data_IF_549769881632
#
_entry.id   IF_549769881632
#
_cell.length_a   1.000
_cell.length_b   1.000
_cell.length_c   1.000
_cell.angle_alpha   90.00
_cell.angle_beta   90.00
_cell.angle_gamma   90.00
#
_symmetry.space_group_name_H-M   'P 1'
#
loop_
_entity.id
_entity.type
_entity.pdbx_description
1 polymer ?
#
# COMPACT_ATOMS: atom_id res chain seq x y z
N UNK A 1 21.90 -2.16 55.73
CA UNK A 1 22.10 -2.91 54.41
C UNK A 1 23.15 -2.43 54.09
N UNK A 2 24.07 -3.09 53.30
CA UNK A 2 25.57 -3.08 53.25
C UNK A 2 25.25 -2.36 51.72
N UNK A 3 26.05 -1.12 51.04
CA UNK A 3 26.44 -0.30 50.20
C UNK A 3 26.17 -1.31 49.06
N UNK A 4 26.79 -2.66 48.92
CA UNK A 4 26.45 -3.42 47.52
C UNK A 4 25.36 -4.05 47.34
N UNK A 5 24.45 -4.29 48.33
CA UNK A 5 22.89 -4.61 48.08
C UNK A 5 22.10 -3.21 47.41
N UNK A 6 22.46 -1.77 47.63
CA UNK A 6 21.55 -0.75 46.95
C UNK A 6 22.76 -0.95 46.01
N UNK A 7 23.59 -0.97 45.40
CA UNK A 7 24.20 -1.10 44.09
C UNK A 7 23.44 -2.06 43.16
N UNK A 8 23.29 -3.18 43.47
CA UNK A 8 22.79 -4.18 42.80
C UNK A 8 21.46 -3.59 42.58
N UNK A 9 20.24 -3.40 43.94
CA UNK A 9 19.28 -3.10 43.41
C UNK A 9 18.93 -1.81 42.24
N UNK A 10 19.97 -1.02 42.08
CA UNK A 10 19.89 0.10 41.19
C UNK A 10 20.32 -0.44 39.74
N UNK A 11 20.44 -1.44 39.74
CA UNK A 11 21.72 -2.01 38.34
C UNK A 11 20.63 -2.90 37.92
N UNK A 12 19.58 -3.70 38.88
CA UNK A 12 18.32 -4.37 38.52
C UNK A 12 17.47 -3.11 38.03
N UNK A 13 16.96 -2.43 38.76
CA UNK A 13 15.76 -1.60 38.31
C UNK A 13 16.37 -0.83 37.14
N UNK A 14 17.36 -0.28 36.37
CA UNK A 14 18.02 0.33 35.56
C UNK A 14 17.87 -1.04 34.25
N UNK A 15 17.89 -1.99 34.58
CA UNK A 15 18.46 -3.04 33.26
C UNK A 15 16.75 -3.33 33.24
N UNK A 16 15.61 -3.48 34.11
CA UNK A 16 14.28 -3.05 33.85
C UNK A 16 13.52 -2.27 33.10
N UNK A 17 13.92 -1.33 33.38
CA UNK A 17 13.72 0.17 32.80
C UNK A 17 14.32 -0.10 31.35
N UNK A 18 15.54 -0.16 30.99
CA UNK A 18 15.83 -0.55 29.98
C UNK A 18 15.11 -1.39 29.05
N UNK A 19 15.27 -2.56 29.43
CA UNK A 19 14.31 -3.77 29.08
C UNK A 19 12.40 -3.00 28.47
N UNK A 20 11.98 -2.35 29.93
CA UNK A 20 10.37 -1.98 29.36
C UNK A 20 10.75 -1.07 28.46
N UNK A 21 11.66 -0.07 28.45
CA UNK A 21 11.52 0.85 27.13
C UNK A 21 11.88 0.09 25.93
N UNK A 22 12.69 -0.84 26.03
CA UNK A 22 13.09 -1.57 24.45
C UNK A 22 12.19 -2.57 23.87
N UNK A 23 11.13 -2.36 24.91
CA UNK A 23 9.64 -3.55 24.45
C UNK A 23 8.95 -2.68 24.19
N UNK A 24 8.68 -1.02 24.06
CA UNK A 24 7.97 -0.31 24.01
C UNK A 24 8.06 0.63 22.65
N UNK A 25 9.37 0.64 22.23
CA UNK A 25 9.90 1.24 21.39
C UNK A 25 10.01 0.40 20.00
N UNK A 26 10.47 -1.09 19.61
CA UNK A 26 9.56 -2.10 19.06
C UNK A 26 8.75 -0.94 18.37
N UNK A 27 8.78 -0.40 17.19
CA UNK A 27 7.83 -0.88 16.37
C UNK A 27 7.27 -1.96 15.37
N UNK A 28 6.31 -2.79 16.51
CA UNK A 28 6.19 -3.75 15.63
C UNK A 28 4.95 -3.42 14.44
N UNK A 29 5.77 -3.86 13.01
CA UNK A 29 5.39 -3.67 11.52
C UNK A 29 4.78 -4.52 11.66
N UNK A 30 3.33 -4.13 12.00
CA UNK A 30 2.64 -4.81 11.53
C UNK A 30 1.71 -5.77 10.34
N UNK A 31 1.80 -6.93 10.49
CA UNK A 31 1.77 -7.64 9.81
C UNK A 31 0.64 -7.21 8.84
N UNK A 32 1.41 -7.37 7.12
CA UNK A 32 0.42 -7.12 5.90
C UNK A 32 -0.31 -8.02 5.49
N UNK A 33 -1.29 -8.66 6.10
CA UNK A 33 -2.44 -9.48 5.71
C UNK A 33 -3.91 -9.25 5.84
N UNK A 34 -4.40 -10.50 5.24
CA UNK A 34 -5.75 -10.34 4.88
C UNK A 34 -6.53 -9.95 6.31
N UNK A 35 -7.52 -9.07 6.24
CA UNK A 35 -8.39 -8.49 7.67
C UNK A 35 -7.72 -7.25 8.32
N UNK A 36 -6.06 -7.27 8.10
CA UNK A 36 -5.73 -6.16 8.45
C UNK A 36 -5.88 -4.60 7.94
N UNK A 37 -5.92 -3.56 8.52
CA UNK A 37 -5.88 -1.78 7.79
C UNK A 37 -4.66 -1.99 7.15
N UNK A 38 -4.53 -1.50 5.83
CA UNK A 38 -3.60 -1.42 4.81
C UNK A 38 -2.08 -0.26 5.67
N UNK A 39 -1.19 -0.56 5.90
CA UNK A 39 -0.38 0.22 6.51
C UNK A 39 -0.14 1.66 5.28
N UNK A 40 0.11 2.63 6.00
CA UNK A 40 0.22 4.01 5.73
C UNK A 40 1.14 3.88 4.49
N UNK A 41 1.28 4.52 3.63
CA UNK A 41 2.31 4.99 2.34
C UNK A 41 1.87 6.67 1.72
N UNK A 42 3.29 7.27 1.76
CA UNK A 42 3.62 8.37 0.82
C UNK A 42 3.72 8.20 -0.57
N UNK A 43 3.19 8.35 -1.36
CA UNK A 43 4.34 8.65 -2.59
C UNK A 43 3.42 9.81 -3.31
N UNK A 44 4.46 10.61 -4.47
CA UNK A 44 4.43 11.40 -5.65
C UNK A 44 2.96 11.04 -6.46
N UNK A 45 2.15 12.17 -6.20
CA UNK A 45 1.08 12.22 -7.64
C UNK A 45 1.98 12.55 -8.67
N UNK A 46 1.91 12.00 -9.91
CA UNK A 46 2.40 12.31 -11.33
C UNK A 46 1.85 13.35 -11.61
N UNK A 47 0.32 13.55 -11.92
CA UNK A 47 -0.60 14.54 -12.61
C UNK A 47 -0.54 15.57 -11.68
N UNK A 48 -0.13 15.50 -10.29
CA UNK A 48 -0.09 17.12 -9.64
C UNK A 48 1.59 17.73 -9.13
N UNK A 49 2.43 16.40 -8.87
CA UNK A 49 3.46 16.94 -8.33
C UNK A 49 3.64 17.00 -7.00
N UNK A 50 2.35 16.72 -6.09
CA UNK A 50 2.06 16.79 -4.63
C UNK A 50 2.78 14.96 -3.87
N UNK A 51 2.36 15.19 -3.10
CA UNK A 51 2.81 14.20 -2.19
C UNK A 51 1.39 13.44 -1.56
N UNK A 52 1.10 12.49 -1.49
CA UNK A 52 -0.43 11.81 -0.90
C UNK A 52 0.30 10.69 -0.47
N UNK A 53 -0.85 10.82 0.48
CA UNK A 53 -1.12 9.45 1.75
C UNK A 53 -1.98 8.80 1.40
N UNK A 54 -2.00 7.40 1.90
CA UNK A 54 -2.95 6.36 1.31
C UNK A 54 -4.27 6.93 2.02
N UNK A 55 -4.20 6.78 3.38
CA UNK A 55 -5.61 6.78 4.45
C UNK A 55 -6.21 8.30 3.83
N UNK A 56 -5.61 9.28 3.37
CA UNK A 56 -6.24 10.72 3.19
C UNK A 56 -6.46 10.86 1.73
N UNK A 57 -6.52 9.73 1.08
CA UNK A 57 -6.74 10.29 -0.82
C UNK A 57 -7.60 9.46 -0.69
N UNK A 58 -7.95 8.14 -0.02
CA UNK A 58 -8.40 7.39 -0.52
C UNK A 58 -9.58 6.99 0.34
N UNK A 59 -9.65 7.46 1.70
CA UNK A 59 -10.36 7.61 2.64
C UNK A 59 -11.82 7.57 2.11
N UNK A 60 -12.75 6.15 2.37
CA UNK A 60 -13.85 5.79 2.23
C UNK A 60 -14.47 5.49 0.55
N UNK A 61 -12.83 5.39 -0.11
CA UNK A 61 -13.03 4.48 -1.58
C UNK A 61 -12.69 3.08 -1.21
N UNK A 62 -13.39 2.16 -2.19
CA UNK A 62 -13.00 1.20 -2.35
C UNK A 62 -11.45 1.30 -3.18
N UNK A 63 -10.29 0.34 -2.70
CA UNK A 63 -9.11 1.37 -3.42
C UNK A 63 -8.62 -0.37 -3.69
N UNK A 64 -7.57 0.34 -4.86
CA UNK A 64 -6.63 -1.21 -5.09
C UNK A 64 -5.40 -0.43 -5.39
N UNK A 65 -4.45 -1.18 -4.37
CA UNK A 65 -3.26 -0.58 -4.20
C UNK A 65 -2.77 -1.40 -5.34
N UNK A 66 -1.77 -0.82 -6.16
CA UNK A 66 -0.56 -1.90 -7.03
C UNK A 66 0.74 -0.98 -6.94
N UNK A 67 1.22 -2.17 -6.47
CA UNK A 67 2.92 -2.18 -6.59
C UNK A 67 3.33 -2.24 -7.88
N UNK A 68 4.72 -1.80 -8.56
CA UNK A 68 4.85 -1.71 -9.96
C UNK A 68 5.94 -0.94 -10.41
N UNK A 69 6.33 -1.24 -11.60
CA UNK A 69 7.52 -0.36 -12.30
C UNK A 69 7.34 -0.55 -13.65
N UNK A 70 8.13 0.69 -14.22
CA UNK A 70 8.26 0.26 -16.07
C UNK A 70 8.77 -0.85 -16.84
N UNK A 71 10.11 -1.05 -16.59
CA UNK A 71 10.90 -2.34 -16.30
C UNK A 71 10.19 -3.84 -16.23
N UNK A 72 8.45 -3.39 -15.24
CA UNK A 72 7.78 -4.77 -15.07
C UNK A 72 7.00 -5.40 -16.43
N UNK A 73 7.69 -6.35 -17.07
CA UNK A 73 6.79 -6.89 -18.02
C UNK A 73 5.15 -7.16 -17.70
N UNK A 74 5.69 -8.08 -16.41
CA UNK A 74 3.75 -8.45 -16.17
C UNK A 74 2.65 -7.42 -15.59
N UNK A 75 3.43 -6.01 -15.22
CA UNK A 75 2.63 -4.87 -14.95
C UNK A 75 2.06 -4.64 -16.14
N UNK A 76 3.14 -4.38 -17.30
CA UNK A 76 2.29 -4.11 -18.37
C UNK A 76 1.20 -4.47 -18.76
N UNK A 77 1.22 -5.87 -18.83
CA UNK A 77 -0.02 -6.88 -19.33
C UNK A 77 -1.07 -6.79 -18.36
N UNK A 78 -1.33 -6.52 -16.86
CA UNK A 78 -2.40 -6.49 -16.06
C UNK A 78 -3.17 -5.16 -16.19
N UNK A 79 -2.54 -4.22 -16.42
CA UNK A 79 -2.68 -2.75 -16.22
C UNK A 79 -3.89 -2.39 -17.35
N UNK A 80 -4.03 -2.59 -18.80
CA UNK A 80 -5.17 -2.68 -19.53
C UNK A 80 -6.44 -3.02 -18.83
N UNK A 81 -6.28 -4.27 -18.40
CA UNK A 81 -7.44 -4.78 -17.07
C UNK A 81 -7.89 -4.17 -16.34
N UNK A 82 -7.02 -3.65 -14.99
CA UNK A 82 -7.21 -2.51 -14.09
C UNK A 82 -7.25 -1.44 -14.87
N UNK A 83 -7.78 -0.61 -15.99
CA UNK A 83 -8.27 0.31 -16.80
C UNK A 83 -9.61 -0.11 -16.43
N UNK A 84 -10.18 -0.78 -17.16
CA UNK A 84 -11.48 -1.47 -18.02
C UNK A 84 -11.84 -1.65 -16.27
N UNK A 85 -11.55 -1.91 -15.48
CA UNK A 85 -12.28 -2.20 -14.34
C UNK A 85 -12.78 -0.34 -13.35
N UNK A 86 -11.37 0.10 -13.76
CA UNK A 86 -11.71 1.44 -13.05
C UNK A 86 -12.80 2.22 -14.33
N UNK A 87 -12.80 2.40 -15.30
CA UNK A 87 -13.53 3.10 -16.22
C UNK A 87 -15.08 2.95 -15.39
N UNK A 88 -15.44 1.60 -15.44
CA UNK A 88 -16.27 1.49 -15.01
C UNK A 88 -16.89 1.52 -13.69
N UNK A 89 -16.18 1.58 -12.93
CA UNK A 89 -16.56 1.28 -11.12
C UNK A 89 -16.01 2.43 -10.31
N UNK A 90 -15.22 3.51 -11.47
CA UNK A 90 -14.65 4.64 -10.68
C UNK A 90 -15.96 5.80 -10.35
N UNK A 91 -17.04 5.98 -11.27
CA UNK A 91 -18.33 6.90 -10.77
C UNK A 91 -18.93 6.02 -9.44
N UNK A 92 -18.72 5.22 -9.04
CA UNK A 92 -19.08 4.51 -7.56
C UNK A 92 -18.38 4.56 -6.74
N UNK A 93 -17.33 4.90 -6.45
CA UNK A 93 -16.23 5.26 -5.20
C UNK A 93 -15.10 4.37 -5.51
N UNK A 94 -14.87 3.48 -6.62
CA UNK A 94 -13.75 2.51 -6.92
C UNK A 94 -12.42 3.71 -7.09
N UNK A 95 -11.25 3.31 -6.31
CA UNK A 95 -10.15 4.08 -6.73
C UNK A 95 -9.01 2.95 -7.14
N UNK A 96 -8.36 3.63 -8.05
CA UNK A 96 -6.95 2.41 -7.84
C UNK A 96 -5.63 3.38 -8.12
N UNK A 97 -4.78 3.36 -6.45
CA UNK A 97 -3.49 3.63 -6.54
C UNK A 97 -2.76 2.88 -6.80
N UNK A 98 -2.08 3.03 -8.25
CA UNK A 98 -0.78 2.56 -8.92
C UNK A 98 0.25 3.27 -8.33
N UNK A 99 1.23 2.73 -7.32
CA UNK A 99 2.51 3.40 -7.01
C UNK A 99 3.96 2.32 -7.57
N UNK A 100 4.33 3.41 -8.38
CA UNK A 100 5.73 3.23 -9.39
C UNK A 100 6.97 3.14 -8.20
N UNK A 101 7.72 2.02 -7.98
CA UNK A 101 8.97 1.89 -7.57
C UNK A 101 10.04 2.14 -8.29
N UNK A 102 9.70 2.79 -9.82
CA UNK A 102 11.11 3.15 -10.46
C UNK A 102 11.97 4.37 -9.43
N UNK A 103 12.76 4.48 -9.88
CA UNK A 103 13.86 4.78 -8.86
C UNK A 103 14.01 6.50 -9.81
N UNK A 104 14.20 6.54 -11.20
CA UNK A 104 14.38 7.28 -12.75
C UNK A 104 13.59 8.51 -12.42
N UNK A 105 12.98 9.06 -13.82
CA UNK A 105 12.25 10.10 -13.81
C UNK A 105 11.11 9.98 -13.62
N UNK A 106 10.21 11.03 -13.41
CA UNK A 106 8.81 10.79 -13.42
C UNK A 106 8.17 10.78 -14.41
N UNK A 107 8.76 11.61 -15.49
CA UNK A 107 8.19 11.41 -16.91
C UNK A 107 8.20 10.43 -17.45
N UNK A 108 9.30 9.17 -17.33
CA UNK A 108 9.33 7.87 -17.85
C UNK A 108 8.12 7.03 -17.50
N UNK A 109 7.64 7.07 -16.18
CA UNK A 109 6.33 6.96 -15.62
C UNK A 109 5.06 7.42 -16.01
N UNK A 110 5.13 8.79 -16.31
CA UNK A 110 3.93 9.17 -16.65
C UNK A 110 3.83 8.86 -18.57
N UNK A 111 5.29 8.65 -19.20
CA UNK A 111 5.06 7.96 -20.71
C UNK A 111 4.31 6.94 -20.88
N UNK A 112 4.67 6.19 -19.84
CA UNK A 112 4.01 4.90 -19.22
C UNK A 112 2.85 4.81 -20.12
N UNK A 113 2.13 5.81 -18.55
CA UNK A 113 0.83 5.51 -18.54
C UNK A 113 0.13 6.40 -19.79
N UNK A 114 1.01 7.13 -20.32
CA UNK A 114 0.22 7.85 -21.24
C UNK A 114 -0.10 6.68 -22.59
N UNK A 115 1.05 5.92 -22.79
CA UNK A 115 1.29 5.00 -23.56
C UNK A 115 0.10 3.46 -23.68
N UNK A 116 0.07 3.47 -22.54
CA UNK A 116 -1.19 2.14 -22.06
C UNK A 116 -2.58 3.20 -22.10
N UNK A 117 -2.75 4.27 -21.94
CA UNK A 117 -3.88 5.30 -21.65
C UNK A 117 -4.72 5.07 -20.33
N UNK A 118 -3.72 5.43 -19.38
CA UNK A 118 -4.27 5.02 -18.00
C UNK A 118 -4.49 6.47 -17.29
N UNK A 119 -6.05 5.91 -16.86
CA UNK A 119 -6.75 7.49 -16.26
C UNK A 119 -6.93 7.04 -14.97
N UNK A 120 -6.43 5.89 -13.67
CA UNK A 120 -6.19 6.35 -12.70
C UNK A 120 -4.95 6.37 -11.82
N UNK A 121 -4.98 7.36 -10.62
CA UNK A 121 -3.89 7.63 -10.08
C UNK A 121 -2.29 7.04 -10.13
N UNK A 122 -1.72 7.51 -10.88
CA UNK A 122 -0.31 6.96 -10.83
C UNK A 122 0.82 7.80 -9.94
N UNK A 123 1.10 7.25 -9.20
CA UNK A 123 1.69 7.65 -8.12
C UNK A 123 3.21 6.83 -8.44
N UNK A 124 4.29 7.86 -7.33
CA UNK A 124 5.92 7.30 -7.47
C UNK A 124 6.29 6.89 -6.44
N UNK A 125 6.89 6.39 -5.84
CA UNK A 125 7.71 5.86 -4.56
C UNK A 125 9.19 5.65 -5.07
N UNK A 126 10.02 6.70 -5.08
CA UNK A 126 11.48 6.65 -6.12
C UNK A 126 12.23 5.95 -4.78
N UNK A 127 11.80 6.18 -3.43
CA UNK A 127 12.54 5.10 -2.11
C UNK A 127 12.49 4.22 -1.93
N UNK A 128 11.18 3.50 -2.85
CA UNK A 128 11.12 2.04 -2.72
C UNK A 128 10.72 1.64 -1.34
N UNK A 129 10.08 2.46 -0.33
CA UNK A 129 9.75 2.18 0.66
C UNK A 129 8.68 1.23 1.05
N UNK A 130 7.46 1.34 -0.16
CA UNK A 130 6.32 0.95 -0.19
C UNK A 130 6.09 -0.41 -0.16
N UNK A 131 7.60 -1.28 -0.82
CA UNK A 131 8.15 -2.55 -0.67
C UNK A 131 8.67 -3.26 0.52
N UNK A 132 9.02 -2.05 1.05
CA UNK A 132 9.00 -2.51 2.93
C UNK A 132 7.94 -2.61 3.43
N UNK A 133 7.00 -1.38 3.07
CA UNK A 133 5.86 -1.17 4.30
C UNK A 133 4.78 -2.38 3.70
N UNK A 134 4.52 -2.58 2.76
CA UNK A 134 3.86 -3.91 2.29
C UNK A 134 4.53 -5.33 2.09
N UNK A 135 5.84 -5.36 2.67
CA UNK A 135 6.17 -6.42 2.44
C UNK A 135 6.23 -6.80 1.25
N UNK A 136 6.06 -6.32 0.36
CA UNK A 136 6.47 -7.25 -1.01
C UNK A 136 7.90 -7.93 -1.08
N UNK A 137 7.23 -8.83 -2.34
CA UNK A 137 8.50 -9.93 -2.44
C UNK A 137 9.21 -9.61 -3.74
N UNK A 138 8.06 -9.20 -4.81
CA UNK A 138 8.38 -8.80 -5.73
C UNK A 138 6.99 -7.81 -6.74
N UNK A 139 7.18 -7.73 -8.26
CA UNK A 139 6.02 -6.37 -9.21
C UNK A 139 5.32 -7.24 -10.15
N UNK A 140 4.38 -7.26 -10.40
CA UNK A 140 3.57 -6.66 -9.48
C UNK A 140 2.79 -7.17 -8.34
N UNK A 141 2.32 -6.35 -7.24
CA UNK A 141 1.55 -7.03 -6.33
C UNK A 141 0.84 -6.22 -6.42
N UNK A 142 -0.70 -7.08 -6.05
CA UNK A 142 -1.91 -5.61 -5.42
C UNK A 142 -2.52 -5.96 -4.22
N UNK A 143 -3.20 -4.81 -3.56
CA UNK A 143 -4.00 -5.13 -2.46
C UNK A 143 -5.20 -4.31 -2.79
N UNK A 144 -6.59 -5.17 -2.41
CA UNK A 144 -7.95 -4.42 -2.24
C UNK A 144 -8.06 -4.16 -1.36
N UNK A 145 -8.67 -2.97 -0.84
CA UNK A 145 -8.92 -2.34 0.06
C UNK A 145 -10.75 -1.96 0.57
N UNK A 146 -11.01 -2.66 1.24
CA UNK A 146 -12.60 -2.07 1.68
C UNK A 146 -12.50 -0.41 2.05
N UNK A 147 -13.66 0.06 2.38
CA UNK A 147 -13.72 1.60 2.05
C UNK A 147 -13.61 1.74 3.79
N UNK A 148 -12.88 0.57 4.66
CA UNK A 148 -12.19 1.03 6.06
C UNK A 148 -10.88 1.19 5.66
N UNK A 149 -10.50 0.69 4.95
CA UNK A 149 -8.91 0.67 4.08
C UNK A 149 -8.68 -1.04 4.62
N UNK A 150 -9.15 -1.69 5.00
CA UNK A 150 -9.25 -3.06 5.35
C UNK A 150 -8.73 -3.73 4.09
N UNK A 151 -7.54 -4.56 3.93
CA UNK A 151 -7.16 -5.31 2.96
C UNK A 151 -8.07 -6.76 2.49
N UNK A 152 -8.61 -6.78 2.22
CA UNK A 152 -9.46 -8.14 1.59
C UNK A 152 -9.29 -9.12 0.82
N UNK A 153 -8.26 -8.54 -0.38
CA UNK A 153 -7.53 -9.33 -1.48
C UNK A 153 -6.01 -9.01 -1.41
N UNK A 154 -5.24 -10.07 -1.89
CA UNK A 154 -4.03 -9.81 -2.12
C UNK A 154 -3.44 -10.86 -2.94
N UNK A 155 -2.59 -10.20 -4.37
CA UNK A 155 -2.39 -11.12 -5.02
C UNK A 155 -0.82 -10.89 -5.63
N UNK A 156 0.17 -11.87 -5.98
CA UNK A 156 1.43 -11.83 -6.14
C UNK A 156 1.22 -11.90 -7.92
N UNK A 157 2.00 -11.08 -8.52
CA UNK A 157 2.10 -11.28 -9.57
C UNK A 157 0.92 -10.50 -10.27
N UNK A 158 0.75 -10.77 -12.03
CA UNK A 158 0.04 -10.32 -12.68
C UNK A 158 -1.17 -11.01 -12.62
N UNK A 159 -2.57 -10.24 -12.79
CA UNK A 159 -3.51 -10.61 -12.67
C UNK A 159 -4.78 -10.22 -13.71
N UNK A 160 -6.05 -10.68 -14.12
CA UNK A 160 -7.23 -10.24 -14.79
C UNK A 160 -8.05 -9.69 -13.93
N UNK A 161 -7.96 -8.11 -13.41
CA UNK A 161 -8.59 -7.76 -12.22
C UNK A 161 -10.38 -6.95 -13.24
N UNK A 162 -10.38 -6.86 -14.56
CA UNK A 162 -11.32 -7.28 -15.30
C UNK A 162 -12.85 -8.22 -15.23
N UNK A 163 -11.37 -9.35 -14.51
CA UNK A 163 -12.24 -11.00 -14.82
C UNK A 163 -13.97 -10.33 -13.74
N UNK A 164 -15.06 -11.03 -13.98
CA UNK A 164 -16.38 -10.91 -13.81
C UNK A 164 -16.61 -11.48 -12.59
N UNK A 165 -15.19 -12.57 -11.77
CA UNK A 165 -15.37 -12.35 -9.99
C UNK A 165 -14.78 -11.33 -9.22
N UNK A 166 -14.07 -10.87 -10.38
CA UNK A 166 -13.14 -9.74 -9.51
C UNK A 166 -14.09 -8.28 -9.54
N UNK A 167 -14.48 -8.13 -10.49
CA UNK A 167 -15.58 -6.93 -11.14
C UNK A 167 -16.62 -7.16 -9.86
N UNK A 168 -17.54 -8.59 -9.51
CA UNK A 168 -18.21 -8.89 -8.88
C UNK A 168 -17.59 -8.48 -7.46
N UNK A 169 -16.78 -8.77 -6.93
CA UNK A 169 -16.20 -8.86 -5.19
C UNK A 169 -16.18 -6.98 -5.40
N UNK A 170 -15.49 -6.13 -6.26
CA UNK A 170 -15.18 -4.71 -6.09
C UNK A 170 -16.70 -4.34 -5.60
N UNK A 171 -18.01 -4.69 -6.65
CA UNK A 171 -18.90 -4.02 -6.66
C UNK A 171 -19.21 -4.24 -5.24
N UNK A 172 -19.31 -5.22 -5.09
CA UNK A 172 -20.15 -6.44 -3.26
C UNK A 172 -19.24 -4.84 -2.34
N UNK A 173 -18.11 -4.97 -2.33
CA UNK A 173 -17.15 -3.93 -1.58
C UNK A 173 -17.84 -2.34 -2.10
N UNK A 174 -18.24 -2.11 -3.04
CA UNK A 174 -18.82 -1.06 -3.60
C UNK A 174 -20.22 -0.03 -2.89
N UNK A 175 -20.92 -1.57 -2.34
CA UNK A 175 -22.68 -1.79 -2.00
C UNK A 175 -22.38 -1.38 -0.35
N UNK A 176 -21.33 -2.37 0.28
CA UNK A 176 -20.90 -2.20 1.45
C UNK A 176 -20.89 -0.56 2.03
N UNK A 177 -21.74 -0.12 3.33
CA UNK A 177 -22.16 0.96 4.11
C UNK A 177 -20.14 1.54 4.26
N UNK A 178 -20.11 2.50 4.11
CA UNK A 178 -18.79 3.39 4.34
C UNK A 178 -18.97 3.45 5.35
N UNK A 179 -17.32 3.88 5.99
CA UNK A 179 -17.35 4.68 7.55
C UNK A 179 -17.84 5.80 8.13
#
# INVERSE_FOLDING_TARGET
>A
MSKQWTFVALVVAGAAVGVTIMTRVGSEVAPVQLGAVAPEFHAIDLATGDSVSLHERYRGKVTLVNIWATWCVPCKVEMPAMERLYDSLAPRGFAIAAVSIDEGSPDDVRAFGQELGLSFDLLQDRSTRIQQTYQTTGVPESFLLDRRGVIVKRIIGAHDWSSPANRALVERLLDEPGP
#
